data_IF_330729581531
#
_entry.id   IF_330729581531
#
_cell.length_a   1.000
_cell.length_b   1.000
_cell.length_c   1.000
_cell.angle_alpha   90.00
_cell.angle_beta   90.00
_cell.angle_gamma   90.00
#
_symmetry.space_group_name_H-M   'P 1'
#
loop_
_entity.id
_entity.type
_entity.pdbx_description
1 polymer ?
#
# COMPACT_ATOMS: atom_id res chain seq x y z
N UNK A 1 -13.14 9.96 -5.54
CA UNK A 1 -11.50 9.85 -5.77
C UNK A 1 -11.10 11.26 -6.74
N UNK A 2 -10.09 12.00 -6.26
CA UNK A 2 -9.69 13.52 -6.47
C UNK A 2 -8.72 13.44 -7.10
N UNK A 3 -8.96 12.74 -9.03
CA UNK A 3 -7.63 12.50 -9.77
C UNK A 3 -6.22 13.89 -9.41
N UNK A 4 -7.32 14.90 -9.26
CA UNK A 4 -6.23 15.86 -9.54
C UNK A 4 -4.67 16.52 -8.24
N UNK A 5 -5.53 15.69 -7.04
CA UNK A 5 -4.98 16.28 -5.70
C UNK A 5 -3.76 14.72 -5.72
N UNK A 6 -4.32 13.78 -6.50
CA UNK A 6 -3.13 12.66 -6.59
C UNK A 6 -2.22 13.14 -7.37
N UNK A 7 -2.40 13.66 -8.43
CA UNK A 7 -1.45 14.21 -9.52
C UNK A 7 -0.38 14.96 -9.18
N UNK A 8 -0.86 15.92 -8.07
CA UNK A 8 -0.31 17.07 -7.71
C UNK A 8 0.82 16.56 -6.50
N UNK A 9 0.26 15.54 -5.62
CA UNK A 9 1.01 15.21 -4.73
C UNK A 9 2.18 14.27 -4.90
N UNK A 10 2.27 13.53 -5.99
CA UNK A 10 2.85 11.96 -6.35
C UNK A 10 4.05 13.06 -7.40
N UNK A 11 3.95 14.18 -8.24
CA UNK A 11 4.82 14.76 -9.60
C UNK A 11 4.31 13.79 -10.51
N UNK A 12 3.69 13.87 -11.05
CA UNK A 12 2.84 12.68 -11.77
C UNK A 12 1.33 13.74 -12.84
N UNK A 13 1.50 13.36 -13.48
CA UNK A 13 0.34 14.64 -14.54
C UNK A 13 -1.19 13.52 -14.17
N UNK A 14 -2.08 14.30 -14.73
CA UNK A 14 -3.04 13.66 -14.34
C UNK A 14 -3.55 12.89 -15.42
N UNK A 15 -3.01 13.02 -16.57
CA UNK A 15 -2.92 12.10 -17.85
C UNK A 15 -2.09 10.78 -17.50
N UNK A 16 -0.93 10.68 -17.27
CA UNK A 16 -0.47 9.41 -16.64
C UNK A 16 -0.98 9.01 -15.60
N UNK A 17 -2.26 9.62 -14.53
CA UNK A 17 -2.39 8.86 -13.55
C UNK A 17 -3.41 7.95 -14.33
N UNK A 18 -4.57 8.79 -15.60
CA UNK A 18 -5.76 8.07 -16.48
C UNK A 18 -4.82 6.61 -17.10
N UNK A 19 -3.46 6.53 -17.16
CA UNK A 19 -3.34 5.70 -18.32
C UNK A 19 -2.74 4.61 -17.57
N UNK A 20 -2.35 4.95 -16.10
CA UNK A 20 -2.24 3.89 -15.49
C UNK A 20 -3.27 3.62 -14.88
N UNK A 21 -4.58 4.15 -14.34
CA UNK A 21 -6.03 3.43 -14.50
C UNK A 21 -6.21 2.90 -15.47
N UNK A 22 -6.08 2.86 -16.74
CA UNK A 22 -6.57 2.08 -17.72
C UNK A 22 -5.36 0.97 -18.16
N UNK A 23 -4.82 0.69 -17.61
CA UNK A 23 -3.55 -0.72 -17.37
C UNK A 23 -2.74 -0.13 -19.02
N UNK A 24 -2.68 1.34 -19.27
CA UNK A 24 -1.55 1.96 -20.73
C UNK A 24 0.18 1.92 -20.00
N UNK A 25 -0.45 2.37 -18.63
CA UNK A 25 0.81 2.52 -18.19
C UNK A 25 1.37 1.95 -16.40
N UNK A 26 2.04 1.13 -16.47
CA UNK A 26 2.74 0.93 -15.06
C UNK A 26 3.33 2.11 -13.61
N UNK A 27 2.09 1.95 -12.43
CA UNK A 27 2.81 2.75 -11.89
C UNK A 27 4.78 2.75 -11.15
N UNK A 28 4.52 4.13 -11.24
CA UNK A 28 6.37 3.94 -10.34
C UNK A 28 5.68 4.08 -8.15
N UNK A 29 6.92 3.35 -7.89
CA UNK A 29 7.01 3.35 -6.46
C UNK A 29 6.49 4.37 -5.49
N UNK A 30 6.62 5.77 -6.00
CA UNK A 30 5.93 7.02 -5.41
C UNK A 30 4.69 7.25 -5.76
N UNK A 31 4.24 6.87 -6.68
CA UNK A 31 2.86 7.04 -6.91
C UNK A 31 2.04 5.69 -6.48
N UNK A 32 2.32 4.34 -6.10
CA UNK A 32 1.45 3.45 -6.08
C UNK A 32 1.61 4.03 -4.49
N UNK A 33 2.53 4.52 -3.56
CA UNK A 33 2.48 4.74 -2.19
C UNK A 33 1.50 6.06 -2.08
N UNK A 34 1.74 6.90 -2.81
CA UNK A 34 0.95 7.99 -2.87
C UNK A 34 -0.77 7.66 -2.49
N UNK A 35 -1.10 6.60 -3.58
CA UNK A 35 -2.35 6.19 -3.66
C UNK A 35 -3.09 5.12 -2.54
N UNK A 36 -2.23 4.69 -2.03
CA UNK A 36 -2.15 3.39 -0.91
C UNK A 36 -2.58 4.88 0.47
N UNK A 37 -1.78 5.65 0.50
CA UNK A 37 -2.49 6.40 1.39
C UNK A 37 -3.50 7.25 1.35
N UNK A 38 -3.31 7.50 -0.13
CA UNK A 38 -5.29 8.33 -0.26
C UNK A 38 -6.05 7.51 0.13
N UNK A 39 -5.86 6.29 0.09
CA UNK A 39 -7.25 5.10 -0.25
C UNK A 39 -7.11 4.82 1.61
N UNK A 40 -6.44 5.20 2.27
CA UNK A 40 -6.30 4.87 3.93
C UNK A 40 -5.89 3.13 3.84
N UNK A 41 -5.25 3.05 3.03
CA UNK A 41 -4.51 1.65 2.73
C UNK A 41 -3.66 1.50 4.17
N UNK A 42 -3.53 0.51 4.62
CA UNK A 42 -2.57 0.09 5.59
C UNK A 42 -1.47 -0.32 5.12
N UNK A 43 -0.24 -0.52 5.59
CA UNK A 43 1.24 -0.46 5.49
C UNK A 43 0.91 -1.90 4.89
N UNK A 44 0.75 -3.13 5.68
CA UNK A 44 0.04 -4.39 4.85
C UNK A 44 -0.01 -4.65 3.78
N UNK A 45 -1.30 -4.22 3.45
CA UNK A 45 -2.07 -4.30 2.12
C UNK A 45 -1.14 -2.99 1.42
N UNK A 46 -0.68 -1.69 1.69
CA UNK A 46 0.22 -1.38 0.57
C UNK A 46 1.58 -2.09 0.07
N UNK A 47 2.15 -3.13 0.72
CA UNK A 47 2.69 -3.98 0.20
C UNK A 47 2.30 -4.91 -0.84
N UNK A 48 0.51 -5.48 -0.92
CA UNK A 48 0.59 -6.01 -2.00
C UNK A 48 -0.30 -4.83 -3.12
N UNK A 49 -0.06 -3.85 -3.24
CA UNK A 49 -0.47 -3.03 -3.82
C UNK A 49 1.43 -3.03 -5.11
N UNK A 50 2.11 -2.30 -3.97
CA UNK A 50 3.38 -3.02 -4.67
C UNK A 50 3.74 -3.92 -5.69
N UNK A 51 3.23 -5.32 -5.02
CA UNK A 51 3.60 -6.57 -5.92
C UNK A 51 2.72 -6.73 -7.24
N UNK A 52 1.27 -5.79 -6.91
CA UNK A 52 0.20 -5.95 -7.99
C UNK A 52 1.17 -4.93 -9.11
N UNK A 53 2.01 -4.39 -9.06
CA UNK A 53 2.77 -2.82 -9.60
C UNK A 53 3.70 -3.30 -10.47
N UNK A 54 4.09 -4.69 -9.38
CA UNK A 54 5.74 -5.19 -10.40
C UNK A 54 6.83 -4.73 -9.60
N UNK A 55 6.65 -4.42 -8.43
CA UNK A 55 7.12 -3.44 -7.33
C UNK A 55 7.29 -4.62 -6.16
N UNK A 56 8.67 -4.11 -5.76
CA UNK A 56 9.19 -5.17 -4.65
C UNK A 56 8.45 -4.38 -3.09
N UNK A 57 8.06 -5.35 -2.26
CA UNK A 57 7.44 -4.50 -0.62
C UNK A 57 8.42 -4.07 -0.32
N UNK A 58 7.70 -2.47 0.39
CA UNK A 58 9.00 -1.89 1.38
C UNK A 58 8.48 -2.08 2.78
N UNK A 59 7.41 -2.52 3.40
CA UNK A 59 7.41 -2.60 4.76
C UNK A 59 7.39 -4.22 5.23
N UNK A 60 8.27 -3.98 6.11
CA UNK A 60 8.42 -5.46 6.66
C UNK A 60 7.18 -6.02 7.66
N UNK A 61 6.51 -7.03 7.34
CA UNK A 61 6.15 -8.07 8.08
C UNK A 61 6.56 -8.66 9.12
N UNK A 62 5.62 -8.87 10.40
CA UNK A 62 5.89 -9.84 11.14
C UNK A 62 5.06 -10.61 11.53
N UNK A 63 5.43 -12.09 11.44
CA UNK A 63 4.35 -13.17 11.25
C UNK A 63 4.00 -12.79 12.70
N UNK A 64 2.35 -12.83 12.64
CA UNK A 64 1.50 -12.75 14.06
C UNK A 64 2.03 -14.06 14.36
N UNK A 65 1.94 -14.85 14.48
CA UNK A 65 2.90 -16.17 15.19
C UNK A 65 3.58 -15.82 15.90
N UNK A 66 4.79 -14.98 15.84
CA UNK A 66 5.67 -14.55 16.35
C UNK A 66 5.53 -13.84 17.40
N UNK A 67 4.92 -12.71 17.33
CA UNK A 67 4.40 -11.47 18.16
C UNK A 67 3.62 -12.44 18.97
N UNK A 68 2.62 -13.21 18.94
CA UNK A 68 1.97 -14.01 20.09
C UNK A 68 2.66 -14.72 20.91
N UNK A 69 3.79 -15.10 20.44
CA UNK A 69 4.86 -16.30 21.23
C UNK A 69 5.44 -15.44 21.92
N UNK A 70 6.07 -13.92 21.21
CA UNK A 70 6.76 -12.85 22.13
C UNK A 70 6.11 -12.13 23.54
N UNK A 71 4.68 -12.14 23.13
CA UNK A 71 3.61 -11.64 24.24
C UNK A 71 3.63 -12.80 25.54
N UNK A 72 4.06 -13.84 25.62
CA UNK A 72 3.52 -15.00 26.65
C UNK A 72 4.59 -14.28 27.65
N UNK A 73 4.40 -14.58 28.84
CA UNK A 73 2.98 -14.96 29.52
C UNK A 73 1.39 -14.13 29.20
N UNK A 74 1.67 -12.85 29.02
CA UNK A 74 0.71 -12.19 28.90
C UNK A 74 -0.37 -12.32 27.90
N UNK A 75 -1.48 -12.37 28.14
CA UNK A 75 -2.71 -12.79 26.99
C UNK A 75 -3.15 -11.32 25.78
N UNK A 76 -2.82 -11.89 24.42
CA UNK A 76 -2.54 -11.43 23.23
C UNK A 76 -3.59 -11.63 22.65
N UNK A 77 -4.50 -10.76 21.81
CA UNK A 77 -5.44 -10.86 20.95
C UNK A 77 -4.74 -10.31 19.44
N UNK A 78 -4.79 -11.19 18.16
CA UNK A 78 -5.22 -10.59 16.66
C UNK A 78 -6.39 -10.29 15.98
N UNK A 79 -6.42 -8.65 15.66
CA UNK A 79 -7.50 -8.52 15.27
C UNK A 79 -7.26 -8.67 13.71
N UNK A 80 -7.88 -8.85 12.75
CA UNK A 80 -7.98 -9.02 10.68
C UNK A 80 -8.95 -8.10 10.43
N UNK A 81 -8.79 -7.60 10.03
CA UNK A 81 -10.16 -6.55 9.25
C UNK A 81 -10.90 -7.07 8.19
N UNK A 82 -10.79 -8.21 7.37
CA UNK A 82 -11.43 -9.07 6.98
C UNK A 82 -12.91 -9.87 7.25
#
# INVERSE_FOLDING_TARGET
>A
MKRGLIALRSDVSARHLGFVETSRASPGRALVLCLAHELDVPLREGNVLLVAAGLVPMFGETSIELTLEAHKPFPAFAINRH
#
